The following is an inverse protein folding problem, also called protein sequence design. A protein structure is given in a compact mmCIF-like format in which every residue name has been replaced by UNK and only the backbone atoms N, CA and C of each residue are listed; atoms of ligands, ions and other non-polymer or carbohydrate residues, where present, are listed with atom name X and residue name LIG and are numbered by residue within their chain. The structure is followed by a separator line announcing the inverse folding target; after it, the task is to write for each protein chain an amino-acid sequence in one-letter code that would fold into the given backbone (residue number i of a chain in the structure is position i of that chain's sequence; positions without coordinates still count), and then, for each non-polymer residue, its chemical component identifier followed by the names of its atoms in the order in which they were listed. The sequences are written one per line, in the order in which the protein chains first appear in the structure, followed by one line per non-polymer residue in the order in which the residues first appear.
data_IF_441004703646
#
_entry.id   IF_441004703646
#
_cell.length_a   1.000
_cell.length_b   1.000
_cell.length_c   1.000
_cell.angle_alpha   90.00
_cell.angle_beta   90.00
_cell.angle_gamma   90.00
#
_symmetry.space_group_name_H-M   'P 1'
#
loop_
_entity.id
_entity.type
_entity.pdbx_description
1 polymer ?
#
# COMPACT_ATOMS: atom_id res chain seq x y z
N UNK A 1 46.41 -1.74 10.85
CA UNK A 1 45.27 -1.30 12.14
C UNK A 1 45.12 -3.01 12.08
N UNK A 2 45.87 -3.99 12.97
CA UNK A 2 45.86 -5.14 13.29
C UNK A 2 45.14 -5.35 14.84
N UNK A 3 43.86 -6.16 15.40
CA UNK A 3 43.39 -6.18 16.17
C UNK A 3 44.41 -7.52 17.19
N UNK A 4 44.30 -7.26 18.24
CA UNK A 4 45.25 -8.48 18.96
C UNK A 4 44.27 -9.74 19.39
N UNK A 5 44.56 -10.74 19.04
CA UNK A 5 43.94 -12.53 19.29
C UNK A 5 43.62 -12.14 20.80
N UNK A 6 42.42 -12.31 21.23
CA UNK A 6 41.98 -12.48 22.75
C UNK A 6 41.99 -14.27 22.72
N UNK A 7 42.87 -14.76 23.68
CA UNK A 7 42.83 -16.15 24.00
C UNK A 7 41.16 -16.14 24.72
N UNK A 8 40.82 -17.21 24.15
CA UNK A 8 39.38 -17.65 24.72
C UNK A 8 40.07 -18.59 25.57
N UNK A 9 40.31 -18.42 26.82
CA UNK A 9 40.36 -19.93 27.77
C UNK A 9 38.77 -20.14 28.14
N UNK A 10 38.93 -21.54 28.07
CA UNK A 10 37.10 -21.98 28.32
C UNK A 10 37.45 -22.23 30.07
N UNK A 11 36.69 -21.51 30.86
CA UNK A 11 36.83 -21.82 32.08
C UNK A 11 36.17 -22.99 32.47
N UNK A 12 36.53 -24.46 31.93
CA UNK A 12 35.77 -25.23 32.48
C UNK A 12 36.01 -26.06 34.05
N UNK A 13 35.85 -25.39 35.29
CA UNK A 13 35.39 -26.24 36.60
C UNK A 13 34.57 -26.72 36.28
N UNK A 14 35.01 -27.41 37.34
CA UNK A 14 34.47 -29.33 37.47
C UNK A 14 33.22 -28.66 39.24
N UNK A 15 31.73 -28.32 38.53
CA UNK A 15 30.94 -27.68 39.31
C UNK A 15 29.89 -26.93 38.62
N UNK A 16 29.81 -27.00 37.61
CA UNK A 16 28.33 -26.48 37.15
C UNK A 16 26.97 -27.48 36.43
N UNK A 17 26.65 -28.03 37.58
CA UNK A 17 25.57 -28.49 37.21
C UNK A 17 24.38 -27.21 37.81
N UNK A 18 22.99 -27.50 37.35
CA UNK A 18 22.19 -27.03 36.95
C UNK A 18 21.66 -26.36 38.32
N UNK A 19 20.84 -25.30 38.38
CA UNK A 19 20.64 -24.33 40.15
C UNK A 19 20.02 -25.61 41.09
N UNK A 20 19.32 -26.53 40.13
CA UNK A 20 18.01 -27.40 40.72
C UNK A 20 19.07 -28.94 40.59
N UNK A 21 20.43 -28.54 40.79
CA UNK A 21 21.06 -29.88 41.13
C UNK A 21 20.53 -31.42 40.52
N UNK A 22 19.67 -31.55 39.64
CA UNK A 22 18.68 -32.64 38.90
C UNK A 22 19.64 -32.78 37.94
N UNK A 23 20.19 -33.81 37.07
CA UNK A 23 20.64 -33.59 36.01
C UNK A 23 19.62 -33.43 34.81
N UNK A 24 20.06 -33.18 33.67
CA UNK A 24 18.61 -32.96 32.75
C UNK A 24 18.66 -33.58 32.31
N UNK A 25 17.33 -34.54 32.93
CA UNK A 25 16.96 -35.81 32.04
C UNK A 25 16.71 -35.72 30.91
N UNK A 26 17.39 -36.35 30.26
CA UNK A 26 17.45 -37.05 28.61
C UNK A 26 17.02 -35.62 27.36
N UNK A 27 17.60 -35.43 26.37
CA UNK A 27 18.15 -34.48 25.69
C UNK A 27 16.60 -34.80 24.50
N UNK A 28 15.42 -34.30 24.86
CA UNK A 28 13.83 -34.80 24.19
C UNK A 28 14.14 -34.48 22.12
N UNK A 29 13.90 -35.28 21.34
CA UNK A 29 14.00 -35.27 20.45
C UNK A 29 13.96 -33.90 20.15
N UNK A 30 14.34 -33.37 18.68
CA UNK A 30 13.65 -32.21 18.06
C UNK A 30 12.34 -32.65 17.69
N UNK A 31 11.26 -31.10 17.70
CA UNK A 31 10.32 -31.04 17.14
C UNK A 31 10.45 -31.47 15.57
N UNK A 32 9.54 -32.42 15.14
CA UNK A 32 9.67 -32.98 14.35
C UNK A 32 9.06 -31.98 13.06
N UNK A 33 9.46 -31.06 12.02
CA UNK A 33 9.08 -30.19 11.05
C UNK A 33 7.45 -30.52 10.74
N UNK A 34 6.87 -29.64 11.15
CA UNK A 34 5.48 -29.10 11.30
C UNK A 34 4.88 -29.26 12.58
N UNK A 35 5.31 -29.68 13.32
CA UNK A 35 4.93 -29.86 15.11
C UNK A 35 3.85 -28.53 15.86
N UNK A 36 2.64 -29.08 15.82
CA UNK A 36 1.32 -27.59 15.73
C UNK A 36 1.64 -27.68 17.26
N UNK A 37 2.18 -28.48 18.22
CA UNK A 37 1.49 -28.45 19.61
C UNK A 37 1.04 -27.87 20.89
N UNK A 38 2.02 -26.83 20.34
CA UNK A 38 2.02 -25.09 21.55
C UNK A 38 1.36 -23.90 20.40
N UNK A 39 0.03 -24.58 19.36
CA UNK A 39 -0.83 -23.45 18.66
C UNK A 39 -1.75 -23.26 18.90
N UNK A 40 -1.75 -22.51 20.41
CA UNK A 40 -2.75 -22.06 20.65
C UNK A 40 -3.95 -21.16 19.80
N UNK A 41 -3.29 -20.15 19.02
CA UNK A 41 -4.92 -19.52 18.03
C UNK A 41 -4.61 -19.93 17.08
N UNK A 42 -3.33 -20.06 16.63
CA UNK A 42 -2.83 -20.26 14.89
C UNK A 42 -2.80 -18.85 14.60
N UNK A 43 -3.27 -17.81 15.28
CA UNK A 43 -2.90 -16.66 14.49
C UNK A 43 -1.69 -15.85 14.60
N UNK A 44 -0.57 -16.66 14.71
CA UNK A 44 0.31 -16.64 15.04
C UNK A 44 1.54 -17.42 14.06
N UNK A 45 1.06 -18.70 13.81
CA UNK A 45 1.30 -19.54 12.92
C UNK A 45 1.69 -19.26 11.70
N UNK A 46 2.59 -18.69 10.68
CA UNK A 46 2.47 -18.56 9.10
C UNK A 46 1.64 -19.76 8.52
N UNK A 47 1.86 -20.83 9.14
CA UNK A 47 1.61 -22.02 8.05
C UNK A 47 -0.06 -22.54 8.88
N UNK A 48 -0.82 -21.37 9.19
CA UNK A 48 -2.12 -21.27 9.60
C UNK A 48 -2.70 -19.64 9.47
N UNK A 49 -2.62 -19.11 9.48
CA UNK A 49 -2.74 -18.47 9.27
C UNK A 49 -2.34 -18.09 7.58
N UNK A 50 -1.57 -18.49 6.90
CA UNK A 50 -1.09 -18.12 5.80
C UNK A 50 -2.12 -18.93 4.98
N UNK A 51 -2.29 -20.04 5.02
CA UNK A 51 -3.35 -20.98 4.36
C UNK A 51 -4.93 -20.05 4.13
N UNK A 52 -5.13 -19.54 5.29
CA UNK A 52 -6.27 -18.90 5.74
C UNK A 52 -6.21 -17.26 4.54
N UNK A 53 -4.87 -16.77 4.65
CA UNK A 53 -4.61 -15.70 4.15
C UNK A 53 -4.80 -16.20 2.32
N UNK A 54 -4.52 -17.15 1.86
CA UNK A 54 -4.18 -17.04 0.67
C UNK A 54 -5.83 -17.33 0.14
N UNK A 55 -6.64 -17.73 0.76
CA UNK A 55 -8.01 -18.41 0.13
C UNK A 55 -8.76 -17.22 0.59
N UNK A 56 -8.17 -16.37 1.36
CA UNK A 56 -9.47 -14.86 1.59
C UNK A 56 -8.73 -13.86 0.37
N UNK A 57 -7.73 -13.96 0.04
CA UNK A 57 -6.66 -13.35 -0.90
C UNK A 57 -7.60 -13.77 -2.88
N UNK A 58 -7.60 -14.86 -2.61
CA UNK A 58 -8.04 -15.72 -4.17
C UNK A 58 -9.70 -15.09 -4.11
N UNK A 59 -10.51 -15.36 -2.90
CA UNK A 59 -11.95 -14.95 -3.03
C UNK A 59 -12.40 -13.30 -3.84
N UNK A 60 -11.21 -12.39 -3.12
CA UNK A 60 -11.01 -11.32 -2.77
C UNK A 60 -10.85 -10.78 -4.33
N UNK A 61 -9.57 -11.60 -5.11
CA UNK A 61 -9.45 -11.17 -6.55
C UNK A 61 -10.67 -11.72 -7.19
N UNK A 62 -11.37 -12.84 -6.76
CA UNK A 62 -11.84 -13.26 -7.77
C UNK A 62 -13.33 -12.42 -7.64
N UNK A 63 -13.75 -11.83 -6.62
CA UNK A 63 -14.93 -10.92 -6.67
C UNK A 63 -14.52 -9.44 -6.93
N UNK A 64 -13.85 -9.01 -7.15
CA UNK A 64 -12.49 -7.52 -7.71
C UNK A 64 -11.12 -7.96 -8.07
N UNK A 65 -11.76 -8.38 -9.68
CA UNK A 65 -10.56 -8.69 -10.59
C UNK A 65 -9.43 -6.98 -10.73
N UNK A 66 -10.05 -6.07 -10.43
CA UNK A 66 -9.46 -4.70 -10.50
C UNK A 66 -8.18 -4.93 -9.29
N UNK A 67 -8.49 -5.32 -8.62
CA UNK A 67 -7.56 -5.71 -7.35
C UNK A 67 -6.33 -6.45 -7.35
N UNK A 68 -6.56 -7.17 -8.56
CA UNK A 68 -5.24 -8.16 -9.03
C UNK A 68 -4.14 -7.14 -9.62
N UNK A 69 -4.42 -5.82 -9.65
CA UNK A 69 -3.30 -5.11 -10.10
C UNK A 69 -2.27 -4.88 -8.66
N UNK A 70 -2.52 -5.13 -7.45
CA UNK A 70 -2.21 -4.40 -6.58
C UNK A 70 -1.69 -6.07 -5.18
N UNK A 71 -0.90 -6.96 -5.76
CA UNK A 71 -0.97 -7.99 -5.20
C UNK A 71 -0.59 -8.19 -3.39
N UNK A 72 0.70 -6.77 -3.48
CA UNK A 72 0.95 -6.61 -2.00
C UNK A 72 0.09 -6.43 -0.85
N UNK A 73 -0.57 -5.31 -1.60
CA UNK A 73 -2.07 -4.77 -0.39
C UNK A 73 -3.18 -5.82 -0.61
N UNK A 74 -3.17 -6.86 -1.34
CA UNK A 74 -4.34 -7.70 -1.22
C UNK A 74 -3.95 -8.71 -0.24
N UNK A 75 -2.16 -8.70 -0.54
CA UNK A 75 -1.80 -10.06 0.07
C UNK A 75 -1.65 -9.42 2.03
N UNK A 76 -1.12 -8.15 2.41
CA UNK A 76 -0.68 -7.54 3.41
C UNK A 76 -2.27 -7.23 4.24
N UNK A 77 -3.98 -7.18 3.72
CA UNK A 77 -5.28 -7.13 4.10
C UNK A 77 -5.80 -8.58 4.16
N UNK A 78 -5.32 -9.54 3.85
CA UNK A 78 -5.39 -11.14 3.56
C UNK A 78 -5.12 -11.48 4.59
N UNK A 79 -3.80 -11.26 4.85
CA UNK A 79 -3.23 -11.70 5.95
C UNK A 79 -3.65 -11.00 7.60
N UNK A 80 -3.98 -9.73 7.55
CA UNK A 80 -4.21 -9.03 8.74
C UNK A 80 -6.14 -9.87 8.84
N UNK A 81 -6.69 -10.04 8.08
CA UNK A 81 -8.31 -10.69 7.95
C UNK A 81 -8.37 -12.14 8.32
N UNK A 82 -6.71 -12.82 8.33
CA UNK A 82 -7.01 -14.20 8.33
C UNK A 82 -6.55 -14.21 10.19
N UNK A 83 -5.50 -13.05 10.53
CA UNK A 83 -4.76 -13.44 11.69
C UNK A 83 -5.86 -12.63 12.71
N UNK A 84 -7.00 -11.95 12.73
CA UNK A 84 -8.36 -11.18 13.32
C UNK A 84 -9.37 -12.26 13.27
N UNK A 85 -9.46 -13.10 12.65
CA UNK A 85 -10.74 -14.45 12.22
C UNK A 85 -10.01 -15.06 13.23
N UNK A 86 -9.17 -15.72 13.24
CA UNK A 86 -7.98 -16.80 14.19
C UNK A 86 -8.33 -16.09 15.55
N UNK A 87 -7.70 -14.76 15.43
CA UNK A 87 -7.39 -14.26 17.17
C UNK A 87 -9.32 -14.69 17.79
N UNK A 88 -9.90 -13.68 16.91
CA UNK A 88 -11.54 -13.89 17.28
C UNK A 88 -11.96 -15.11 17.66
N UNK A 89 -11.91 -16.25 16.42
CA UNK A 89 -12.38 -17.56 17.20
C UNK A 89 -11.90 -18.10 18.77
N UNK A 90 -10.08 -17.63 18.71
CA UNK A 90 -9.90 -18.29 19.91
C UNK A 90 -10.22 -17.73 21.28
N UNK A 91 -10.44 -16.16 21.17
CA UNK A 91 -11.43 -15.35 22.05
C UNK A 91 -12.69 -15.95 22.76
N UNK A 92 -13.80 -16.57 21.34
CA UNK A 92 -14.96 -17.14 21.42
C UNK A 92 -14.43 -18.51 22.10
N UNK A 93 -13.46 -19.41 22.27
CA UNK A 93 -12.83 -20.65 23.09
C UNK A 93 -12.95 -20.29 24.48
N UNK A 94 -11.49 -19.37 24.48
CA UNK A 94 -11.15 -19.32 25.91
C UNK A 94 -11.83 -18.36 26.52
N UNK A 95 -12.92 -17.51 25.97
CA UNK A 95 -13.26 -16.71 26.85
C UNK A 95 -12.66 -15.13 27.13
N UNK A 96 -12.97 -13.84 27.12
CA UNK A 96 -12.23 -13.00 27.18
C UNK A 96 -11.62 -12.46 28.63
N UNK A 97 -12.13 -13.93 29.65
CA UNK A 97 -11.66 -13.76 31.15
C UNK A 97 -11.10 -15.17 31.54
N UNK A 98 -9.91 -14.65 32.40
CA UNK A 98 -9.69 -15.70 33.21
C UNK A 98 -10.56 -16.46 34.05
N UNK A 99 -10.87 -17.77 33.75
CA UNK A 99 -11.74 -18.03 34.34
C UNK A 99 -11.39 -18.69 36.09
N UNK A 100 -10.03 -18.57 36.60
CA UNK A 100 -9.13 -19.14 38.08
C UNK A 100 -9.20 -17.63 38.91
N UNK A 101 -9.18 -16.46 38.14
CA UNK A 101 -8.73 -14.67 38.48
C UNK A 101 -9.88 -13.92 38.26
N UNK A 102 -10.62 -14.26 36.98
CA UNK A 102 -11.39 -13.65 37.08
C UNK A 102 -11.24 -12.13 36.20
N UNK A 103 -9.81 -12.09 36.25
CA UNK A 103 -9.48 -10.64 35.29
C UNK A 103 -9.29 -11.35 33.62
N UNK A 104 -9.52 -10.28 33.52
CA UNK A 104 -9.65 -9.92 31.46
C UNK A 104 -8.19 -10.46 31.54
N UNK A 105 -8.08 -11.20 30.15
CA UNK A 105 -7.18 -11.39 28.94
C UNK A 105 -6.66 -10.90 28.67
N UNK A 106 -5.71 -9.97 28.85
CA UNK A 106 -5.60 -8.26 28.66
C UNK A 106 -4.29 -8.26 27.28
N UNK A 107 -3.55 -9.69 27.12
CA UNK A 107 -2.68 -10.06 26.23
C UNK A 107 -3.23 -10.64 25.17
N UNK A 108 -4.32 -11.46 25.05
CA UNK A 108 -4.80 -11.77 23.91
C UNK A 108 -5.97 -10.57 23.59
N UNK A 109 -6.44 -10.06 24.30
CA UNK A 109 -7.70 -8.81 24.04
C UNK A 109 -6.99 -7.96 22.88
N UNK A 110 -6.12 -7.24 23.53
CA UNK A 110 -4.75 -6.28 23.18
C UNK A 110 -4.58 -6.76 21.36
N UNK A 111 -4.24 -7.99 21.03
CA UNK A 111 -3.46 -8.02 20.39
C UNK A 111 -4.91 -8.40 19.10
N UNK A 112 -5.84 -9.12 19.42
CA UNK A 112 -7.17 -9.01 18.74
C UNK A 112 -7.55 -7.68 18.26
N UNK A 113 -7.41 -6.47 19.15
CA UNK A 113 -8.04 -5.09 19.01
C UNK A 113 -6.72 -4.94 17.92
N UNK A 114 -5.38 -5.04 17.85
CA UNK A 114 -4.18 -4.45 17.14
C UNK A 114 -4.79 -4.91 15.88
N UNK A 115 -5.30 -6.45 15.59
CA UNK A 115 -5.10 -7.14 14.00
C UNK A 115 -6.32 -6.81 13.60
N UNK A 116 -7.23 -6.33 14.06
CA UNK A 116 -8.52 -5.82 13.93
C UNK A 116 -9.13 -4.44 13.30
N UNK A 117 -7.96 -3.89 13.99
CA UNK A 117 -7.66 -2.19 13.73
C UNK A 117 -6.78 -2.29 12.12
N UNK A 118 -5.66 -3.31 12.13
CA UNK A 118 -5.05 -3.26 10.53
C UNK A 118 -5.79 -4.08 9.91
N UNK A 119 -6.50 -4.98 9.65
CA UNK A 119 -7.69 -5.42 8.67
C UNK A 119 -8.77 -3.86 8.35
N UNK A 120 -9.32 -3.45 9.29
CA UNK A 120 -10.32 -2.55 9.02
C UNK A 120 -9.30 -1.49 7.86
N UNK A 121 -8.50 -0.69 8.45
CA UNK A 121 -7.71 -0.04 7.76
C UNK A 121 -7.40 -0.43 6.29
N UNK A 122 -6.80 -1.49 6.25
CA UNK A 122 -6.37 -1.98 4.85
C UNK A 122 -7.88 -2.34 4.08
N UNK A 123 -9.06 -2.97 4.50
CA UNK A 123 -9.98 -2.50 3.69
C UNK A 123 -10.52 -0.86 3.59
N UNK A 124 -10.50 -0.16 4.29
CA UNK A 124 -10.42 1.06 4.08
C UNK A 124 -9.56 1.54 2.61
N UNK A 125 -8.46 1.15 2.60
CA UNK A 125 -7.39 1.45 1.99
C UNK A 125 -7.88 0.66 0.74
N UNK A 126 -8.35 -0.69 0.35
CA UNK A 126 -8.87 -1.10 -0.81
C UNK A 126 -10.21 -0.93 -1.18
N UNK A 127 -10.75 0.24 -0.29
CA UNK A 127 -12.24 0.90 -0.01
C UNK A 127 -13.18 -0.73 -0.56
N UNK A 128 -12.99 -1.31 0.06
CA UNK A 128 -13.69 -2.38 0.94
C UNK A 128 -14.95 -2.25 1.75
N UNK A 129 -15.29 -0.93 2.20
CA UNK A 129 -16.31 -0.66 3.33
C UNK A 129 -17.17 0.38 1.73
N UNK A 130 -18.03 0.97 2.32
CA UNK A 130 -18.39 1.50 1.85
C UNK A 130 -18.72 3.48 1.62
N UNK A 131 -18.09 3.26 2.55
CA UNK A 131 -17.37 5.20 2.71
C UNK A 131 -16.20 5.10 2.26
N UNK A 132 -15.23 4.21 1.97
CA UNK A 132 -14.21 4.48 1.29
C UNK A 132 -14.29 3.63 -0.17
N UNK A 133 -15.74 3.33 -0.58
CA UNK A 133 -15.55 3.34 -1.83
C UNK A 133 -16.18 4.30 -2.58
N UNK A 134 -17.47 5.03 -1.72
CA UNK A 134 -17.67 6.27 -2.33
C UNK A 134 -16.34 7.43 -2.41
N UNK A 135 -15.63 7.20 -1.52
CA UNK A 135 -14.85 8.19 -1.38
C UNK A 135 -13.68 8.14 -2.73
N UNK A 136 -13.17 6.90 -3.31
CA UNK A 136 -12.41 6.71 -4.26
C UNK A 136 -13.13 6.45 -5.29
N UNK A 137 -14.48 6.20 -5.35
CA UNK A 137 -15.51 6.93 -6.66
C UNK A 137 -15.55 7.94 -6.81
N UNK A 138 -15.48 9.01 -6.07
CA UNK A 138 -15.62 10.50 -5.87
C UNK A 138 -14.34 11.18 -6.29
N UNK A 139 -12.89 10.63 -5.83
CA UNK A 139 -11.74 10.80 -6.17
C UNK A 139 -11.43 10.43 -7.50
N UNK A 140 -11.98 9.25 -8.06
CA UNK A 140 -11.21 9.13 -9.40
C UNK A 140 -12.49 9.87 -10.68
N UNK A 141 -13.53 10.29 -9.99
CA UNK A 141 -14.52 11.18 -10.62
C UNK A 141 -13.85 12.30 -11.09
N UNK A 142 -13.58 13.10 -9.79
CA UNK A 142 -12.49 14.23 -9.45
C UNK A 142 -11.32 14.31 -10.46
N UNK A 143 -10.60 13.57 -10.48
CA UNK A 143 -9.49 13.21 -11.37
C UNK A 143 -9.86 13.41 -13.01
N UNK A 144 -10.79 12.27 -13.23
CA UNK A 144 -11.27 12.60 -14.26
C UNK A 144 -11.73 13.88 -15.08
N UNK A 145 -12.21 15.15 -13.65
CA UNK A 145 -12.98 16.20 -14.63
C UNK A 145 -11.63 17.01 -14.85
N UNK A 146 -10.68 16.89 -14.02
CA UNK A 146 -9.48 17.54 -13.85
C UNK A 146 -8.20 16.86 -15.03
N UNK A 147 -8.86 15.62 -15.90
CA UNK A 147 -8.21 15.29 -17.10
C UNK A 147 -8.72 15.87 -18.08
N UNK A 148 -8.04 17.63 -18.15
CA UNK A 148 -8.05 18.17 -19.41
C UNK A 148 -7.71 17.73 -20.58
N UNK A 149 -8.69 16.97 -21.69
CA UNK A 149 -7.80 16.82 -23.05
C UNK A 149 -6.68 17.60 -23.38
N UNK A 150 -5.09 17.51 -23.21
CA UNK A 150 -4.54 18.01 -23.58
C UNK A 150 -4.54 18.47 -25.50
N UNK A 151 -4.92 17.20 -26.26
CA UNK A 151 -4.82 17.29 -27.68
C UNK A 151 -5.99 18.51 -27.99
N UNK A 152 -6.99 18.35 -27.30
CA UNK A 152 -8.59 19.04 -27.61
C UNK A 152 -7.77 20.25 -26.89
N UNK A 153 -7.04 20.83 -26.15
CA UNK A 153 -6.77 22.08 -25.65
C UNK A 153 -5.48 22.43 -26.09
N UNK A 154 -4.70 21.90 -26.91
CA UNK A 154 -3.72 22.42 -28.23
C UNK A 154 -4.22 22.66 -29.31
N UNK A 155 -5.28 21.62 -29.76
CA UNK A 155 -6.25 22.06 -30.54
C UNK A 155 -6.78 23.58 -31.43
N UNK A 156 -7.34 23.21 -29.94
CA UNK A 156 -8.05 25.18 -29.76
C UNK A 156 -7.11 26.14 -29.61
N UNK A 157 -5.43 26.24 -29.16
CA UNK A 157 -4.94 26.62 -29.08
C UNK A 157 -4.01 27.25 -30.36
N UNK A 158 -3.93 26.50 -31.09
CA UNK A 158 -3.67 26.35 -32.89
C UNK A 158 -4.98 27.27 -33.43
N UNK A 159 -5.77 26.37 -33.34
CA UNK A 159 -7.32 27.11 -34.20
C UNK A 159 -7.16 29.11 -33.81
N UNK A 160 -7.33 29.15 -32.44
CA UNK A 160 -7.20 30.70 -31.40
C UNK A 160 -5.60 31.48 -32.09
N UNK A 161 -4.86 31.46 -32.28
CA UNK A 161 -3.27 31.50 -33.42
C UNK A 161 -3.60 31.71 -34.55
N UNK A 162 -4.22 31.04 -35.21
CA UNK A 162 -4.13 30.74 -36.75
C UNK A 162 -5.33 32.24 -37.02
N UNK A 163 -6.68 32.07 -36.00
CA UNK A 163 -7.34 32.89 -36.08
C UNK A 163 -7.08 34.60 -35.57
N UNK A 164 -5.97 34.37 -35.05
CA UNK A 164 -5.54 36.07 -35.40
C UNK A 164 -4.42 36.30 -36.54
N UNK A 165 -3.74 35.66 -36.65
CA UNK A 165 -2.87 35.50 -38.29
C UNK A 165 -3.74 35.81 -39.31
N UNK A 166 -4.92 35.50 -39.05
CA UNK A 166 -6.12 36.15 -40.05
C UNK A 166 -6.67 37.33 -39.75
N UNK A 167 -6.76 37.73 -38.88
CA UNK A 167 -7.30 38.61 -38.18
C UNK A 167 -6.61 39.76 -38.20
N UNK A 168 -5.71 39.52 -38.38
CA UNK A 168 -4.59 40.59 -38.27
C UNK A 168 -3.94 41.54 -39.23
N UNK A 169 -4.28 42.68 -39.73
CA UNK A 169 -4.14 43.85 -40.59
C UNK A 169 -2.95 43.16 -40.97
N UNK A 170 -2.66 43.05 -42.19
CA UNK A 170 -1.13 43.14 -43.11
C UNK A 170 -1.00 44.59 -43.01
N UNK A 171 -0.28 44.96 -41.95
CA UNK A 171 0.11 46.92 -41.75
C UNK A 171 1.24 47.09 -42.21
N UNK A 172 1.91 46.14 -42.64
CA UNK A 172 2.84 46.09 -43.12
C UNK A 172 3.00 46.78 -44.83
N UNK A 173 2.43 45.78 -45.57
CA UNK A 173 1.76 45.46 -46.95
C UNK A 173 1.03 46.95 -47.12
N UNK A 174 0.41 47.13 -46.27
CA UNK A 174 -0.58 48.38 -45.74
C UNK A 174 0.74 49.80 -46.23
N UNK A 175 1.02 49.94 -45.02
CA UNK A 175 2.22 50.75 -45.11
C UNK A 175 3.23 50.61 -46.30
N UNK A 176 3.66 49.81 -47.10
CA UNK A 176 4.46 49.65 -48.12
C UNK A 176 3.39 49.71 -49.52
N UNK A 177 2.22 49.59 -49.69
CA UNK A 177 1.33 49.94 -50.73
C UNK A 177 1.55 52.12 -50.46
N UNK A 178 0.99 52.59 -49.24
CA UNK A 178 0.84 54.02 -49.20
C UNK A 178 2.27 54.61 -49.65
N UNK A 179 3.97 53.58 -49.37
CA UNK A 179 4.56 54.65 -50.12
C UNK A 179 5.33 54.15 -51.36
N UNK A 180 4.58 53.15 -52.07
CA UNK A 180 4.68 53.06 -53.53
C UNK A 180 4.13 53.72 -54.12
N UNK A 181 2.76 54.07 -53.77
CA UNK A 181 2.20 55.17 -54.20
C UNK A 181 2.48 56.95 -54.06
N UNK A 182 2.90 56.73 -53.34
CA UNK A 182 3.48 58.24 -52.89
C UNK A 182 4.98 58.34 -53.87
N UNK A 183 5.41 57.56 -54.16
CA UNK A 183 6.24 57.21 -54.76
C UNK A 183 6.16 57.64 -56.32
N UNK A 184 5.07 56.76 -56.58
CA UNK A 184 4.27 57.08 -57.92
C UNK A 184 3.97 58.18 -58.78
N UNK A 185 3.18 58.94 -57.36
CA UNK A 185 2.42 60.52 -57.71
C UNK A 185 4.04 61.24 -57.77
N UNK A 186 4.89 61.03 -57.01
CA UNK A 186 6.54 61.94 -56.86
C UNK A 186 6.97 61.60 -57.94
N UNK A 187 6.95 60.76 -59.09
CA UNK A 187 7.66 60.93 -60.33
C UNK A 187 6.60 60.71 -61.14
N UNK A 188 5.38 60.92 -61.53
CA UNK A 188 4.73 61.45 -62.54
C UNK A 188 4.67 63.12 -62.44
N UNK A 189 4.74 63.66 -61.20
CA UNK A 189 4.94 65.04 -61.06
C UNK A 189 6.71 65.62 -61.99
N UNK A 190 6.99 64.90 -62.00
CA UNK A 190 8.86 65.03 -62.36
C UNK A 190 8.69 65.27 -64.13
N UNK A 191 7.66 64.54 -64.55
CA UNK A 191 7.99 64.38 -65.87
C UNK A 191 6.75 65.24 -66.72
#
# INVERSE_FOLDING_TARGET
MTWPKGSFTPAGGPGHGPPSGIPAKGTRPPFAPGNLARATSGARSPRVYGDLAQRLAAGLTEDRPDLGAYPEAVAAWATAEAQAALMRRHVAEVGPLDPDTGKPREAVLSWLTRLENAAARHRATLGLDPRSEAALARERAAASVLAVDLDALAERGRQALAQRETAAPDLAAEVLGQHLDAYAREREAAS
#
